data_IF_151940260653
#
_entry.id   IF_151940260653
#
_cell.length_a   1.000
_cell.length_b   1.000
_cell.length_c   1.000
_cell.angle_alpha   90.00
_cell.angle_beta   90.00
_cell.angle_gamma   90.00
#
_symmetry.space_group_name_H-M   'P 1'
#
loop_
_entity.id
_entity.type
_entity.pdbx_description
1 polymer ?
#
# COMPACT_ATOMS: atom_id res chain seq x y z
N UNK A 1 -4.28 -10.50 0.35
CA UNK A 1 -4.16 -9.15 0.61
C UNK A 1 -3.43 -8.97 1.48
N UNK A 2 -1.76 -8.01 0.80
CA UNK A 2 -1.13 -7.25 1.84
C UNK A 2 -1.57 -5.68 1.70
N UNK A 3 -1.00 -5.12 2.79
CA UNK A 3 -1.07 -3.81 3.61
C UNK A 3 0.21 -3.27 3.70
N UNK A 4 0.47 -2.27 3.06
CA UNK A 4 2.12 -1.50 3.38
C UNK A 4 1.80 0.01 4.06
N UNK A 5 2.63 0.11 5.33
CA UNK A 5 2.50 1.13 6.58
C UNK A 5 3.74 2.03 6.52
N UNK A 6 3.29 3.51 6.23
CA UNK A 6 3.97 4.36 6.01
C UNK A 6 3.53 5.71 7.07
N UNK A 7 3.88 6.16 7.50
CA UNK A 7 3.42 7.35 8.57
C UNK A 7 3.18 6.76 10.08
N UNK A 8 2.64 7.29 10.82
CA UNK A 8 1.99 7.28 12.19
C UNK A 8 2.40 5.20 12.62
N UNK A 9 3.15 4.52 13.24
CA UNK A 9 3.12 3.11 13.20
C UNK A 9 1.91 2.53 13.71
N UNK A 10 1.55 3.38 15.00
CA UNK A 10 0.67 2.66 15.68
C UNK A 10 -0.88 3.35 14.61
N UNK A 11 -1.34 4.13 14.35
CA UNK A 11 -2.33 4.65 13.08
C UNK A 11 -2.45 3.37 12.36
N UNK A 12 -1.26 3.41 11.57
CA UNK A 12 -1.11 1.77 10.41
C UNK A 12 -1.16 0.83 10.96
N UNK A 13 -1.13 0.24 12.15
CA UNK A 13 -1.05 -0.72 12.61
C UNK A 13 -2.24 -1.45 13.26
N UNK A 14 -2.98 -0.49 13.64
CA UNK A 14 -4.20 -0.34 14.37
C UNK A 14 -5.72 -0.59 13.11
N UNK A 15 -5.34 0.64 12.11
CA UNK A 15 -6.00 0.79 11.03
C UNK A 15 -6.23 -0.60 10.21
N UNK A 16 -5.41 -0.83 10.07
CA UNK A 16 -4.99 -2.53 9.05
C UNK A 16 -5.06 -3.54 9.95
N UNK A 17 -5.19 -3.35 11.13
CA UNK A 17 -5.70 -4.98 11.98
C UNK A 17 -7.03 -4.72 11.81
N UNK A 18 -7.42 -3.38 12.05
CA UNK A 18 -9.11 -3.14 12.02
C UNK A 18 -10.11 -3.45 10.88
N UNK A 19 -9.26 -3.30 9.40
CA UNK A 19 -9.93 -3.65 8.19
C UNK A 19 -9.74 -4.93 8.31
N UNK A 20 -8.68 -5.48 8.50
CA UNK A 20 -8.34 -7.81 8.86
C UNK A 20 -9.51 -7.77 8.97
N UNK A 21 -10.25 -6.98 9.96
CA UNK A 21 -11.42 -8.02 10.92
C UNK A 21 -12.80 -7.97 10.13
N UNK A 22 -13.28 -6.39 9.43
CA UNK A 22 -13.86 -5.98 9.06
C UNK A 22 -13.82 -6.68 7.53
N UNK A 23 -12.83 -7.27 6.81
CA UNK A 23 -12.52 -7.98 5.59
C UNK A 23 -13.28 -9.41 5.77
N UNK A 24 -12.58 -10.14 7.43
CA UNK A 24 -13.24 -11.69 8.04
C UNK A 24 -14.63 -11.52 7.86
N UNK A 25 -15.11 -10.75 8.67
CA UNK A 25 -16.64 -10.74 8.75
C UNK A 25 -17.59 -10.32 7.35
N UNK A 26 -16.97 -9.43 6.18
CA UNK A 26 -17.16 -9.81 4.88
C UNK A 26 -17.60 -10.79 4.58
N UNK A 27 -16.50 -11.71 4.41
CA UNK A 27 -16.20 -13.16 4.37
C UNK A 27 -16.98 -14.21 4.83
N UNK A 28 -17.48 -14.20 5.96
CA UNK A 28 -18.41 -14.96 7.32
C UNK A 28 -19.35 -14.63 6.35
N UNK A 29 -20.28 -13.39 6.49
CA UNK A 29 -21.46 -12.84 6.08
C UNK A 29 -22.08 -13.47 4.50
N UNK A 30 -20.92 -13.15 4.07
CA UNK A 30 -21.21 -13.38 2.16
C UNK A 30 -21.07 -15.08 1.67
N UNK A 31 -20.21 -15.32 2.76
CA UNK A 31 -19.64 -16.63 1.62
C UNK A 31 -18.58 -16.54 0.87
N UNK A 32 -17.97 -15.13 0.82
CA UNK A 32 -17.06 -14.75 -0.17
C UNK A 32 -15.88 -13.89 0.40
N UNK A 33 -14.86 -13.90 -0.14
CA UNK A 33 -13.73 -12.60 0.00
C UNK A 33 -14.32 -11.80 -0.70
N UNK A 34 -13.80 -10.69 0.07
CA UNK A 34 -14.21 -9.23 -0.37
C UNK A 34 -12.89 -8.57 -1.53
N UNK A 35 -13.48 -7.74 -2.31
CA UNK A 35 -12.55 -7.28 -3.32
C UNK A 35 -11.44 -6.51 -3.01
N UNK A 36 -10.63 -6.32 -3.53
CA UNK A 36 -9.41 -5.25 -3.09
C UNK A 36 -10.53 -4.11 -3.61
N UNK A 37 -10.50 -3.76 -4.58
CA UNK A 37 -11.29 -2.56 -4.62
C UNK A 37 -12.28 -2.31 -3.31
N UNK A 38 -13.43 -3.23 -2.73
CA UNK A 38 -14.25 -3.75 -1.40
C UNK A 38 -13.23 -2.82 -0.33
N UNK A 39 -12.67 -3.24 -0.05
CA UNK A 39 -11.58 -3.23 1.45
C UNK A 39 -10.61 -1.74 1.28
N UNK A 40 -10.27 -1.65 -0.09
CA UNK A 40 -9.50 -0.31 -0.27
C UNK A 40 -10.53 1.14 0.17
N UNK A 41 -11.55 0.56 -0.65
CA UNK A 41 -12.78 1.89 -0.05
C UNK A 41 -13.21 1.66 1.00
N UNK A 42 -13.52 0.81 1.90
CA UNK A 42 -13.64 0.13 3.41
C UNK A 42 -12.86 1.06 4.25
N UNK A 43 -11.57 1.11 3.81
CA UNK A 43 -10.51 1.66 4.70
C UNK A 43 -10.01 2.95 4.48
N UNK A 44 -10.47 3.62 3.50
CA UNK A 44 -10.55 4.96 3.16
C UNK A 44 -11.83 5.98 3.54
N UNK A 45 -12.85 4.98 3.73
CA UNK A 45 -14.32 5.71 4.12
C UNK A 45 -14.14 5.79 5.74
N UNK A 46 -13.41 4.63 6.73
CA UNK A 46 -12.81 4.96 7.83
C UNK A 46 -11.78 6.09 7.96
N UNK A 47 -10.88 6.25 7.06
CA UNK A 47 -10.05 7.16 7.20
C UNK A 47 -10.64 8.48 7.39
N UNK A 48 -11.54 9.12 6.77
CA UNK A 48 -12.20 9.97 5.97
C UNK A 48 -12.98 10.02 7.34
N UNK A 49 -13.68 9.15 8.23
CA UNK A 49 -14.21 9.71 9.11
C UNK A 49 -13.89 10.11 10.38
N UNK A 50 -12.23 10.13 10.22
CA UNK A 50 -11.35 10.65 11.28
C UNK A 50 -10.53 11.75 10.75
N UNK A 51 -11.09 12.13 9.15
CA UNK A 51 -10.22 13.50 8.73
C UNK A 51 -9.84 14.39 9.54
N UNK A 52 -9.01 15.09 9.91
CA UNK A 52 -8.80 16.53 10.68
C UNK A 52 -8.56 15.97 11.84
N UNK A 53 -7.91 14.56 12.27
CA UNK A 53 -8.08 14.30 13.92
C UNK A 53 -6.72 13.95 14.14
N UNK A 54 -6.04 14.54 13.31
CA UNK A 54 -4.38 13.93 13.29
C UNK A 54 -3.81 12.80 12.87
N UNK A 55 -4.64 11.93 12.61
CA UNK A 55 -4.01 10.69 11.84
C UNK A 55 -3.51 10.45 10.64
N UNK A 56 -1.77 9.87 10.97
CA UNK A 56 -0.45 9.88 9.86
C UNK A 56 -1.10 8.54 9.38
N UNK A 57 -1.36 8.48 8.05
CA UNK A 57 -1.60 6.91 7.42
C UNK A 57 -0.96 7.56 5.77
N UNK A 58 -0.22 6.81 5.05
CA UNK A 58 -0.32 6.56 3.87
C UNK A 58 0.00 5.11 3.97
N UNK A 59 -0.69 4.14 2.51
CA UNK A 59 -1.10 3.09 2.63
C UNK A 59 -1.28 2.47 1.64
N UNK A 60 -0.57 1.18 1.10
CA UNK A 60 -0.89 0.66 -0.54
C UNK A 60 -2.10 -0.48 -0.22
N UNK A 61 -2.96 -0.79 -0.82
CA UNK A 61 -3.57 -1.98 -0.31
C UNK A 61 -3.33 -2.91 -1.80
N UNK A 62 -2.96 -4.30 -1.80
CA UNK A 62 -2.79 -4.78 -3.09
C UNK A 62 -3.18 -6.17 -2.60
N UNK A 63 -3.62 -6.61 -3.87
CA UNK A 63 -4.11 -8.23 -4.07
C UNK A 63 -4.84 -8.58 -5.33
N UNK A 64 -5.28 -9.81 -5.27
CA UNK A 64 -5.42 -10.49 -6.31
C UNK A 64 -7.37 -10.66 -5.85
N UNK A 65 -8.04 -10.58 -6.73
CA UNK A 65 -9.62 -11.06 -6.87
C UNK A 65 -9.94 -11.37 -8.06
N UNK A 66 -11.13 -11.46 -8.15
CA UNK A 66 -11.88 -12.35 -9.80
C UNK A 66 -11.55 -11.44 -10.81
N UNK A 67 -11.61 -9.89 -10.49
CA UNK A 67 -10.90 -8.45 -11.62
C UNK A 67 -9.69 -8.80 -12.14
N UNK A 68 -8.63 -9.38 -11.33
CA UNK A 68 -7.43 -9.66 -11.43
C UNK A 68 -6.39 -8.93 -10.29
N UNK A 69 -4.89 -8.78 -10.85
CA UNK A 69 -4.61 -7.64 -9.66
C UNK A 69 -4.89 -6.13 -9.34
N UNK A 70 -4.85 -6.45 -8.44
CA UNK A 70 -5.74 -4.49 -7.68
C UNK A 70 -4.41 -4.01 -7.05
N UNK A 71 -4.49 -2.86 -7.03
CA UNK A 71 -3.41 -1.57 -6.07
C UNK A 71 -4.12 -0.37 -5.93
N UNK A 72 -4.05 0.13 -4.64
CA UNK A 72 -4.66 1.06 -4.66
C UNK A 72 -4.12 2.02 -3.48
N UNK A 73 -3.66 2.99 -3.21
CA UNK A 73 -3.34 4.02 -2.46
C UNK A 73 -4.34 4.39 -1.58
N UNK A 74 -4.09 4.51 -0.20
CA UNK A 74 -5.19 5.21 0.52
C UNK A 74 -4.17 6.22 1.61
N UNK A 75 -5.00 7.06 1.83
CA UNK A 75 -4.14 8.22 2.71
C UNK A 75 -5.16 8.78 3.99
N UNK A 76 -4.40 9.45 4.82
CA UNK A 76 -5.50 9.74 6.61
C UNK A 76 -6.54 10.79 5.83
N UNK A 77 -6.53 11.70 4.76
CA UNK A 77 -7.79 12.75 4.24
C UNK A 77 -8.42 11.41 3.81
N UNK A 78 -8.57 10.23 3.75
CA UNK A 78 -9.55 9.44 3.08
C UNK A 78 -9.32 9.68 1.44
N UNK A 79 -8.19 10.05 0.77
CA UNK A 79 -7.80 9.95 -0.49
C UNK A 79 -7.86 8.47 -0.96
N UNK A 80 -8.25 7.81 -2.28
CA UNK A 80 -7.96 6.65 -2.22
C UNK A 80 -7.78 6.65 -4.59
N UNK A 81 -6.97 5.91 -4.42
CA UNK A 81 -6.38 6.01 -6.02
C UNK A 81 -6.34 4.43 -6.40
N UNK A 82 -7.13 4.11 -7.59
CA UNK A 82 -6.22 3.05 -8.61
C UNK A 82 -4.98 3.20 -9.28
N UNK A 83 -3.91 2.59 -9.07
CA UNK A 83 -2.55 2.79 -9.86
C UNK A 83 -2.10 1.05 -10.34
N UNK A 84 -1.36 1.08 -10.93
CA UNK A 84 -0.12 0.52 -11.50
C UNK A 84 1.28 0.30 -10.06
N UNK A 85 1.68 1.48 -9.90
CA UNK A 85 2.78 1.67 -9.43
C UNK A 85 2.53 2.66 -8.02
N UNK A 86 3.24 2.57 -7.31
CA UNK A 86 2.98 3.78 -5.99
C UNK A 86 3.91 3.31 -5.36
N UNK A 87 4.54 4.81 -4.53
CA UNK A 87 5.76 4.34 -3.53
C UNK A 87 4.92 5.60 -2.55
N UNK A 88 5.24 5.32 -0.87
CA UNK A 88 5.14 6.13 -0.15
C UNK A 88 5.83 6.53 0.99
N UNK A 89 5.68 7.09 1.57
CA UNK A 89 7.11 7.36 3.21
C UNK A 89 7.56 8.61 2.38
N UNK A 90 8.75 8.65 3.19
CA UNK A 90 9.99 9.80 3.02
C UNK A 90 11.24 9.71 1.81
N UNK A 91 11.28 8.35 1.66
CA UNK A 91 11.96 7.58 0.64
C UNK A 91 11.00 7.77 -0.69
N UNK A 92 10.28 7.97 -1.31
CA UNK A 92 9.16 7.79 -1.85
C UNK A 92 9.34 8.60 -3.18
N UNK A 93 10.52 9.88 -3.39
CA UNK A 93 11.11 10.47 -4.44
C UNK A 93 12.02 9.29 -5.17
N UNK A 94 12.89 8.94 -4.41
CA UNK A 94 13.73 8.53 -4.68
C UNK A 94 13.71 7.07 -5.07
N UNK A 95 12.90 6.29 -4.49
CA UNK A 95 12.35 5.15 -4.89
C UNK A 95 11.68 5.05 -6.58
N UNK A 96 10.74 6.57 -6.37
CA UNK A 96 10.03 6.82 -7.97
C UNK A 96 10.87 6.95 -8.88
N UNK A 97 12.30 7.41 -8.97
CA UNK A 97 13.70 7.50 -9.74
C UNK A 97 14.00 6.45 -9.99
N UNK A 98 13.92 5.36 -9.78
CA UNK A 98 15.00 3.98 -10.35
C UNK A 98 13.62 2.83 -10.51
N UNK A 99 11.98 3.31 -9.77
CA UNK A 99 11.05 2.76 -10.72
C UNK A 99 10.33 3.00 -11.52
N UNK A 100 10.58 4.25 -12.34
CA UNK A 100 10.31 5.20 -13.47
C UNK A 100 11.10 4.72 -14.46
N UNK A 101 12.48 4.89 -14.25
CA UNK A 101 13.41 4.42 -15.10
C UNK A 101 13.45 2.85 -15.58
N UNK A 102 13.25 2.29 -14.80
CA UNK A 102 13.28 0.91 -14.93
C UNK A 102 12.00 -0.07 -15.41
N UNK A 103 10.94 0.33 -14.69
CA UNK A 103 9.88 -0.43 -15.44
C UNK A 103 9.64 -0.52 -16.52
N UNK A 104 8.95 -1.92 -16.73
CA UNK A 104 8.29 -2.30 -17.57
C UNK A 104 6.79 -3.27 -18.03
N UNK A 105 5.92 -3.28 -18.53
CA UNK A 105 4.32 -3.92 -17.83
C UNK A 105 5.10 -5.28 -18.32
N UNK A 106 5.86 -5.81 -19.23
CA UNK A 106 5.85 -7.05 -19.19
C UNK A 106 7.43 -7.75 -19.08
N UNK A 107 7.51 -7.25 -17.47
CA UNK A 107 8.72 -7.80 -16.84
C UNK A 107 8.88 -9.68 -16.41
N UNK A 108 9.92 -10.42 -16.40
CA UNK A 108 9.85 -11.17 -15.39
C UNK A 108 9.71 -11.32 -14.21
N UNK A 109 9.02 -12.37 -13.31
CA UNK A 109 9.19 -11.74 -11.57
C UNK A 109 10.43 -11.76 -11.20
N UNK A 110 11.64 -12.07 -11.49
CA UNK A 110 12.87 -11.92 -11.18
C UNK A 110 13.42 -10.41 -11.71
N UNK A 111 12.83 -10.09 -13.04
CA UNK A 111 13.24 -8.58 -13.23
C UNK A 111 12.63 -7.37 -12.45
N UNK A 112 11.46 -7.80 -12.13
CA UNK A 112 10.63 -7.32 -11.33
C UNK A 112 10.90 -6.93 -9.71
N UNK A 113 11.33 -7.97 -9.21
CA UNK A 113 11.98 -8.44 -7.75
C UNK A 113 13.13 -7.48 -7.66
N UNK A 114 13.99 -7.76 -8.60
CA UNK A 114 15.65 -7.15 -8.77
C UNK A 114 15.24 -5.65 -8.35
N UNK A 115 13.92 -4.71 -9.80
CA UNK A 115 13.51 -3.52 -9.97
C UNK A 115 13.58 -2.85 -8.68
N UNK A 116 12.53 -3.73 -8.12
CA UNK A 116 11.72 -3.41 -6.70
C UNK A 116 13.35 -3.77 -5.42
N UNK A 117 14.02 -4.55 -5.58
CA UNK A 117 15.15 -4.41 -4.30
C UNK A 117 16.13 -3.14 -4.64
N UNK A 118 16.39 -3.19 -5.74
CA UNK A 118 17.20 -1.50 -6.15
C UNK A 118 16.12 -0.15 -6.16
N UNK A 119 15.06 0.00 -6.40
CA UNK A 119 14.39 1.45 -5.89
C UNK A 119 14.87 1.00 -4.46
N UNK A 120 14.32 0.26 -3.02
CA UNK A 120 14.60 0.75 -1.86
C UNK A 120 15.94 1.11 -1.73
N UNK A 121 16.98 0.07 -2.33
CA UNK A 121 18.39 0.25 -1.88
C UNK A 121 18.85 2.14 -2.20
N UNK A 122 18.22 2.00 -3.08
CA UNK A 122 18.64 3.76 -3.71
C UNK A 122 17.99 4.55 -2.83
N UNK A 123 16.94 4.54 -2.72
CA UNK A 123 15.90 4.96 -1.31
C UNK A 123 16.56 4.72 -0.07
N UNK A 124 16.84 3.94 0.43
CA UNK A 124 17.72 3.85 2.21
C UNK A 124 19.24 4.61 1.67
N UNK A 125 19.35 4.50 0.79
CA UNK A 125 21.05 5.35 0.76
C UNK A 125 21.01 6.86 0.90
N UNK A 126 19.70 7.36 0.17
CA UNK A 126 19.58 8.50 0.22
C UNK A 126 18.52 9.64 1.30
N UNK A 127 17.13 8.67 1.79
CA UNK A 127 16.71 9.07 2.78
C UNK A 127 17.16 9.05 4.35
N UNK A 128 17.50 9.51 4.91
CA UNK A 128 18.12 9.57 6.59
C UNK A 128 17.18 8.74 7.32
N UNK A 129 15.90 8.36 6.93
CA UNK A 129 14.48 8.15 7.55
C UNK A 129 14.56 6.86 7.08
N UNK A 130 14.73 6.50 6.49
CA UNK A 130 14.51 5.06 5.66
C UNK A 130 16.16 4.13 5.54
N UNK A 131 15.59 2.56 6.10
CA UNK A 131 16.66 1.94 6.29
C UNK A 131 16.57 0.48 6.99
N UNK A 132 17.76 -0.50 7.21
CA UNK A 132 17.37 -1.66 7.40
C UNK A 132 17.12 -2.62 6.24
N UNK A 133 16.37 -3.83 6.13
CA UNK A 133 16.62 -4.98 5.64
C UNK A 133 15.29 -4.72 4.35
N UNK A 134 16.03 -4.65 3.26
CA UNK A 134 15.10 -5.08 2.01
C UNK A 134 15.39 -6.18 1.51
N UNK A 135 13.56 -7.43 1.66
CA UNK A 135 14.17 -9.49 1.45
C UNK A 135 13.49 -9.06 0.06
#
# INVERSE_FOLDING_TARGET
>A
MLGTMAGGAADCQFWHRNLGIKCRLHELANKRRISVTGASKLLANILYSYRGMGLSVGTMIAGWDETGPGLYYVDSEGGRLKGKRFSVGSGSPYAYGVLDDGYRYNMSVEEAGELGRRAIYHATFRDAASGGVAS
#
